data_IF_131752734456
#
_entry.id   IF_131752734456
#
_cell.length_a   1.000
_cell.length_b   1.000
_cell.length_c   1.000
_cell.angle_alpha   90.00
_cell.angle_beta   90.00
_cell.angle_gamma   90.00
#
_symmetry.space_group_name_H-M   'P 1'
#
loop_
_entity.id
_entity.type
_entity.pdbx_description
1 polymer ?
#
# COMPACT_ATOMS: atom_id res chain seq x y z
N UNK A 1 4.93 9.23 -14.28
CA UNK A 1 4.95 10.13 -15.38
C UNK A 1 5.83 9.41 -16.35
N UNK A 2 6.72 8.45 -16.64
CA UNK A 2 6.34 7.70 -17.99
C UNK A 2 5.22 7.69 -18.57
N UNK A 3 4.30 7.32 -18.50
CA UNK A 3 3.06 7.33 -19.24
C UNK A 3 2.67 8.40 -19.84
N UNK A 4 3.32 9.55 -18.83
CA UNK A 4 1.98 10.86 -19.56
C UNK A 4 3.16 11.52 -20.64
N UNK A 5 4.02 11.30 -20.95
CA UNK A 5 5.06 11.79 -21.79
C UNK A 5 5.06 13.11 -22.01
N UNK A 6 4.38 14.01 -21.23
CA UNK A 6 4.62 16.08 -21.39
C UNK A 6 5.49 16.04 -21.06
N UNK A 7 6.79 15.72 -21.02
CA UNK A 7 7.97 15.91 -21.03
C UNK A 7 8.47 15.83 -22.72
N UNK A 8 7.94 14.53 -22.96
CA UNK A 8 8.51 14.39 -24.66
C UNK A 8 7.87 15.52 -25.64
N UNK A 9 6.61 15.75 -25.29
CA UNK A 9 5.86 17.00 -25.84
C UNK A 9 5.88 18.11 -25.81
N UNK A 10 6.09 18.50 -24.40
CA UNK A 10 7.34 19.75 -24.90
C UNK A 10 8.60 20.06 -25.43
N UNK A 11 9.50 19.23 -25.38
CA UNK A 11 10.62 18.91 -25.96
C UNK A 11 10.69 18.98 -27.64
N UNK A 12 9.47 18.45 -28.01
CA UNK A 12 9.34 18.40 -29.36
C UNK A 12 8.65 19.91 -29.96
N UNK A 13 7.48 20.71 -29.07
CA UNK A 13 7.48 22.03 -29.10
C UNK A 13 8.78 22.76 -29.12
N UNK A 14 9.60 22.74 -28.50
CA UNK A 14 10.68 23.16 -28.10
C UNK A 14 11.65 23.65 -29.25
N UNK A 15 12.16 22.10 -29.60
CA UNK A 15 12.71 21.83 -30.58
C UNK A 15 12.56 22.43 -32.07
N UNK A 16 11.05 22.07 -32.13
CA UNK A 16 10.17 22.94 -33.37
C UNK A 16 10.32 24.57 -33.64
N UNK A 17 9.98 25.02 -32.31
CA UNK A 17 10.38 26.47 -32.92
C UNK A 17 11.64 26.57 -33.08
N UNK A 18 13.07 26.42 -32.15
CA UNK A 18 14.15 26.55 -32.39
C UNK A 18 14.74 25.90 -33.10
N UNK A 19 14.06 24.65 -34.43
CA UNK A 19 14.81 24.32 -35.38
C UNK A 19 16.45 23.83 -34.77
N UNK A 20 15.66 23.03 -34.01
CA UNK A 20 17.63 22.63 -33.47
C UNK A 20 17.18 21.64 -32.36
N UNK A 21 18.04 20.74 -32.31
CA UNK A 21 18.01 19.56 -31.26
C UNK A 21 18.04 20.01 -30.07
N UNK A 22 17.08 19.67 -28.63
CA UNK A 22 16.73 20.21 -27.69
C UNK A 22 16.98 19.41 -26.34
N UNK A 23 17.83 19.67 -25.33
CA UNK A 23 17.07 19.03 -24.35
C UNK A 23 16.57 19.59 -22.96
N UNK A 24 15.71 19.28 -22.92
CA UNK A 24 14.74 19.76 -21.32
C UNK A 24 15.08 19.30 -20.19
N UNK A 25 15.69 19.99 -19.05
CA UNK A 25 15.70 20.31 -17.58
C UNK A 25 14.90 20.71 -16.84
N UNK A 26 13.98 20.24 -16.58
CA UNK A 26 12.58 20.82 -15.17
C UNK A 26 13.88 20.62 -14.07
N UNK A 27 13.98 21.55 -13.19
CA UNK A 27 14.34 21.81 -12.00
C UNK A 27 13.42 21.26 -10.76
N UNK A 28 13.95 20.54 -9.80
CA UNK A 28 13.55 19.72 -8.99
C UNK A 28 12.27 20.69 -8.34
N UNK A 29 12.45 21.82 -7.95
CA UNK A 29 11.03 22.33 -7.21
C UNK A 29 9.92 22.43 -9.03
N UNK A 30 10.32 22.54 -10.16
CA UNK A 30 9.28 22.45 -11.35
C UNK A 30 8.63 21.42 -11.42
N UNK A 31 9.48 19.96 -11.39
CA UNK A 31 9.15 18.50 -11.46
C UNK A 31 8.26 18.53 -9.56
N UNK A 32 8.07 18.89 -8.34
CA UNK A 32 7.68 18.90 -7.56
C UNK A 32 6.35 19.22 -8.05
N UNK A 33 6.16 20.42 -8.32
CA UNK A 33 5.02 21.76 -8.13
C UNK A 33 3.91 21.07 -9.46
N UNK A 34 4.63 20.60 -10.90
CA UNK A 34 3.63 20.29 -11.59
C UNK A 34 3.94 18.77 -12.41
N UNK A 35 4.56 18.34 -11.17
CA UNK A 35 3.94 16.98 -11.32
C UNK A 35 2.82 16.12 -11.11
N UNK A 36 2.75 14.44 -11.53
CA UNK A 36 1.53 14.15 -10.56
C UNK A 36 1.55 13.82 -9.35
N UNK A 37 0.70 13.66 -8.41
CA UNK A 37 1.16 13.16 -7.12
C UNK A 37 0.35 12.20 -6.65
N UNK A 38 1.01 11.39 -5.85
CA UNK A 38 0.35 10.37 -4.96
C UNK A 38 -1.04 10.32 -4.86
N UNK A 39 -1.95 9.64 -5.29
CA UNK A 39 -3.58 9.98 -4.89
C UNK A 39 -3.67 9.71 -2.86
N UNK A 40 -4.01 10.34 -2.72
CA UNK A 40 -5.06 10.63 -1.52
C UNK A 40 -5.42 9.86 -1.08
N UNK A 41 -6.03 8.84 -0.09
CA UNK A 41 -6.72 7.74 0.31
C UNK A 41 -7.31 7.99 1.65
N UNK A 42 -8.39 6.83 2.11
CA UNK A 42 -8.97 6.67 2.80
C UNK A 42 -9.70 5.47 2.70
N UNK A 43 -9.29 4.75 4.29
CA UNK A 43 -10.44 3.24 4.32
C UNK A 43 -11.05 3.47 6.10
N UNK A 44 -11.75 2.77 5.62
CA UNK A 44 -12.22 2.08 7.01
C UNK A 44 -12.46 0.78 7.08
N UNK A 45 -11.79 0.07 8.54
CA UNK A 45 -12.05 -0.84 8.85
C UNK A 45 -13.05 -1.47 9.96
N UNK A 46 -13.77 -2.83 9.68
CA UNK A 46 -14.62 -3.16 10.42
C UNK A 46 -14.35 -4.52 10.65
N UNK A 47 -13.58 -4.78 11.74
CA UNK A 47 -13.50 -6.92 12.15
C UNK A 47 -13.46 -7.17 13.19
N UNK A 48 -14.26 -8.28 13.24
CA UNK A 48 -14.75 -9.26 13.89
C UNK A 48 -14.09 -9.82 14.57
N UNK A 49 -13.17 -9.94 16.06
CA UNK A 49 -12.29 -10.83 16.27
C UNK A 49 -12.93 -11.92 16.62
N UNK A 50 -12.74 -13.17 16.67
CA UNK A 50 -13.17 -14.79 17.37
C UNK A 50 -12.63 -14.61 19.08
N UNK A 51 -13.02 -15.59 19.11
CA UNK A 51 -12.64 -16.19 20.85
C UNK A 51 -10.93 -16.18 21.03
N UNK A 52 -10.22 -17.25 20.03
CA UNK A 52 -8.89 -17.05 19.60
C UNK A 52 -8.41 -15.95 19.18
N UNK A 53 -8.87 -14.69 19.32
CA UNK A 53 -8.42 -13.45 18.94
C UNK A 53 -8.23 -13.13 17.62
N UNK A 54 -8.49 -14.04 16.58
CA UNK A 54 -7.85 -13.83 14.97
C UNK A 54 -9.25 -13.61 14.47
N UNK A 55 -9.22 -12.52 13.37
CA UNK A 55 -9.90 -11.82 12.30
C UNK A 55 -11.10 -13.32 11.69
N UNK A 56 -12.51 -12.87 12.43
CA UNK A 56 -13.36 -13.95 11.96
C UNK A 56 -14.17 -12.87 10.46
N UNK A 57 -14.00 -11.94 10.47
CA UNK A 57 -14.66 -10.97 9.68
C UNK A 57 -14.05 -10.01 9.31
N UNK A 58 -13.50 -9.40 8.19
CA UNK A 58 -12.68 -8.52 8.11
C UNK A 58 -13.60 -7.61 6.78
N UNK A 59 -14.19 -6.31 7.04
CA UNK A 59 -14.84 -5.55 6.14
C UNK A 59 -13.89 -4.16 5.87
N UNK A 60 -13.48 -3.63 4.39
CA UNK A 60 -12.73 -2.55 4.23
C UNK A 60 -13.86 -2.10 3.00
N UNK A 61 -13.88 -0.74 3.89
CA UNK A 61 -14.26 0.05 2.77
C UNK A 61 -13.25 1.78 2.31
N UNK A 62 -12.59 1.18 1.18
CA UNK A 62 -11.61 2.13 0.59
C UNK A 62 -12.05 3.29 -0.67
N UNK A 63 -11.30 4.49 -0.27
CA UNK A 63 -11.81 5.68 -1.04
C UNK A 63 -10.56 5.94 -1.66
N UNK A 64 -10.44 6.03 -3.24
CA UNK A 64 -9.16 6.68 -3.49
C UNK A 64 -9.55 6.87 -4.93
N UNK A 65 -8.71 7.86 -5.30
CA UNK A 65 -9.00 8.34 -6.60
C UNK A 65 -8.32 7.46 -7.49
N UNK A 66 -9.09 7.07 -8.69
CA UNK A 66 -8.16 5.67 -10.08
C UNK A 66 -7.25 6.35 -10.69
N UNK A 67 -6.26 5.78 -10.79
CA UNK A 67 -4.96 6.26 -11.67
C UNK A 67 -5.69 6.08 -13.17
N UNK A 68 -6.44 4.91 -13.41
CA UNK A 68 -6.75 4.64 -14.99
C UNK A 68 -8.01 5.55 -15.53
N UNK A 69 -8.97 5.50 -14.61
CA UNK A 69 -9.98 6.55 -14.91
C UNK A 69 -9.55 8.11 -15.33
N UNK A 70 -8.73 8.55 -14.69
CA UNK A 70 -8.29 9.87 -15.12
C UNK A 70 -7.34 9.94 -16.98
N UNK A 71 -7.42 8.35 -17.08
CA UNK A 71 -6.68 8.62 -18.67
C UNK A 71 -7.09 8.01 -19.35
N UNK A 72 -8.06 6.57 -19.02
CA UNK A 72 -8.93 6.04 -19.95
C UNK A 72 -10.20 6.09 -19.55
N UNK A 73 -11.01 7.35 -20.33
CA UNK A 73 -12.46 7.86 -20.28
C UNK A 73 -13.45 6.78 -20.26
N UNK A 74 -12.88 5.79 -21.12
CA UNK A 74 -13.86 4.62 -21.13
C UNK A 74 -13.68 3.89 -19.85
N UNK A 75 -13.07 3.79 -19.32
CA UNK A 75 -13.01 2.87 -17.63
C UNK A 75 -13.67 4.11 -16.56
N UNK A 76 -13.69 5.00 -16.59
CA UNK A 76 -14.50 6.28 -16.10
C UNK A 76 -15.77 5.93 -15.84
N UNK A 77 -16.30 5.84 -17.60
CA UNK A 77 -18.17 5.34 -17.64
C UNK A 77 -18.41 4.38 -16.75
N UNK A 78 -17.30 3.12 -16.68
CA UNK A 78 -17.94 2.14 -16.39
C UNK A 78 -17.56 1.94 -14.75
N UNK A 79 -17.22 3.01 -14.28
CA UNK A 79 -16.97 3.18 -12.67
C UNK A 79 -16.14 2.25 -12.48
N UNK A 80 -14.97 0.97 -13.15
CA UNK A 80 -14.10 0.25 -12.74
C UNK A 80 -13.02 0.64 -13.51
N UNK A 81 -12.45 0.50 -11.83
CA UNK A 81 -10.91 0.68 -12.34
C UNK A 81 -10.18 -1.09 -11.65
N UNK A 82 -9.77 -1.98 -12.55
CA UNK A 82 -9.82 -3.38 -12.62
C UNK A 82 -7.60 -3.29 -11.33
N UNK A 83 -7.79 -2.17 -11.82
CA UNK A 83 -5.93 -1.90 -11.01
C UNK A 83 -6.23 -1.29 -9.68
N UNK A 84 -7.20 -0.24 -9.39
CA UNK A 84 -7.75 0.07 -7.88
C UNK A 84 -8.08 -1.04 -7.31
N UNK A 85 -9.38 -1.82 -7.58
CA UNK A 85 -9.71 -2.73 -6.98
C UNK A 85 -7.95 -3.90 -6.54
N UNK A 86 -7.49 -4.23 -7.29
CA UNK A 86 -6.37 -5.18 -7.43
C UNK A 86 -5.96 -4.61 -6.17
N UNK A 87 -5.00 -2.90 -6.23
CA UNK A 87 -4.62 -2.58 -4.93
C UNK A 87 -5.04 -2.58 -3.65
N UNK A 88 -6.38 -1.86 -3.64
CA UNK A 88 -6.91 -2.09 -2.59
C UNK A 88 -7.45 -3.35 -1.71
N UNK A 89 -7.55 -3.82 -2.57
CA UNK A 89 -7.95 -5.44 -1.60
C UNK A 89 -6.68 -6.65 -1.11
N UNK A 90 -5.60 -5.89 -1.50
CA UNK A 90 -4.60 -6.71 -1.76
C UNK A 90 -5.26 -8.26 -2.73
N UNK A 91 -5.72 -7.63 -3.72
CA UNK A 91 -6.44 -8.54 -4.57
C UNK A 91 -6.96 -9.90 -4.25
N UNK A 92 -6.49 -10.72 -3.05
CA UNK A 92 -6.95 -11.91 -2.93
C UNK A 92 -8.41 -12.27 -2.28
N UNK A 93 -8.52 -10.76 -1.67
CA UNK A 93 -9.94 -11.08 -0.66
C UNK A 93 -11.22 -10.84 -1.81
N UNK A 94 -11.15 -10.45 -3.02
CA UNK A 94 -12.46 -10.59 -3.54
C UNK A 94 -12.17 -11.65 -4.98
N UNK A 95 -11.65 -12.25 -4.70
CA UNK A 95 -10.72 -13.10 -5.78
C UNK A 95 -12.11 -13.91 -6.19
N UNK A 96 -13.18 -14.24 -5.89
CA UNK A 96 -13.78 -14.99 -6.59
C UNK A 96 -14.98 -14.70 -7.45
N UNK A 97 -15.05 -13.55 -7.61
CA UNK A 97 -15.77 -12.73 -8.70
C UNK A 97 -15.03 -12.28 -10.08
N UNK A 98 -13.73 -11.82 -9.26
CA UNK A 98 -13.00 -11.54 -11.08
C UNK A 98 -11.57 -12.32 -11.19
N UNK A 99 -11.54 -13.02 -12.37
CA UNK A 99 -10.45 -13.50 -12.87
C UNK A 99 -9.60 -12.54 -12.96
N UNK A 100 -8.44 -11.93 -11.72
CA UNK A 100 -7.48 -11.50 -12.21
C UNK A 100 -6.22 -12.15 -13.25
N UNK A 101 -5.79 -11.77 -14.19
CA UNK A 101 -4.77 -12.55 -14.54
C UNK A 101 -3.23 -12.61 -14.02
N UNK A 102 -3.42 -12.35 -12.67
CA UNK A 102 -2.33 -12.49 -11.17
C UNK A 102 -2.82 -12.96 -10.25
N UNK A 103 -2.98 -14.23 -9.82
CA UNK A 103 -3.49 -14.54 -8.58
C UNK A 103 -1.88 -15.10 -7.43
N UNK A 104 -2.31 -13.46 -7.01
CA UNK A 104 -1.34 -13.35 -5.53
C UNK A 104 -2.51 -13.55 -4.20
N UNK A 105 -2.03 -14.93 -3.83
CA UNK A 105 -3.25 -15.17 -2.82
C UNK A 105 -2.51 -14.30 -1.39
N UNK A 106 -3.24 -13.77 -0.88
CA UNK A 106 -3.46 -13.19 0.65
C UNK A 106 -2.55 -14.14 1.14
N UNK A 107 -2.11 -13.09 2.12
CA UNK A 107 -0.76 -14.19 2.79
C UNK A 107 -1.40 -14.38 4.63
N UNK A 108 -2.17 -13.84 4.51
CA UNK A 108 -3.38 -13.09 6.31
C UNK A 108 -3.95 -14.35 5.76
N UNK A 109 -4.69 -15.30 6.50
CA UNK A 109 -5.69 -16.63 6.70
C UNK A 109 -6.41 -15.98 7.49
N UNK A 110 -7.49 -15.06 6.87
CA UNK A 110 -8.95 -14.12 6.86
C UNK A 110 -10.11 -15.28 6.15
N UNK A 111 -11.10 -15.95 6.98
CA UNK A 111 -11.98 -16.73 6.91
C UNK A 111 -13.08 -15.54 5.80
N UNK A 112 -13.62 -14.70 6.41
CA UNK A 112 -14.47 -13.87 5.88
C UNK A 112 -14.00 -12.39 5.53
N UNK A 113 -13.84 -11.85 4.40
CA UNK A 113 -13.43 -10.36 4.12
C UNK A 113 -14.50 -10.03 2.82
N UNK A 114 -14.60 -9.01 3.13
CA UNK A 114 -15.58 -8.18 2.47
C UNK A 114 -14.67 -6.73 2.18
N UNK A 115 -14.04 -6.35 0.96
CA UNK A 115 -13.72 -5.13 0.16
C UNK A 115 -14.45 -4.42 -0.42
N UNK A 116 -14.78 -3.45 -0.18
CA UNK A 116 -15.65 -2.05 -0.77
C UNK A 116 -14.38 -1.05 -1.73
N UNK A 117 -14.61 -1.16 -3.23
CA UNK A 117 -13.55 0.11 -3.37
C UNK A 117 -14.90 1.59 -3.84
N UNK A 118 -14.72 2.71 -3.78
CA UNK A 118 -14.99 3.67 -4.26
C UNK A 118 -14.03 4.92 -4.81
N UNK A 119 -14.27 4.73 -6.42
CA UNK A 119 -13.29 5.83 -6.88
C UNK A 119 -14.07 6.76 -6.43
N UNK A 120 -13.09 8.34 -6.34
CA UNK A 120 -13.27 9.29 -6.33
C UNK A 120 -12.22 10.40 -6.79
N UNK A 121 -12.70 11.41 -7.51
CA UNK A 121 -12.20 12.23 -8.27
C UNK A 121 -12.14 13.22 -7.52
N UNK A 122 -10.57 13.93 -7.21
CA UNK A 122 -10.42 14.89 -6.00
C UNK A 122 -9.77 16.50 -6.79
N UNK A 123 -10.29 16.19 -8.48
CA UNK A 123 -9.84 17.12 -9.09
C UNK A 123 -7.94 17.75 -8.85
N UNK A 124 -7.05 16.77 -8.62
CA UNK A 124 -5.55 16.99 -8.08
C UNK A 124 -5.47 16.03 -9.19
N UNK A 125 -3.87 16.85 -10.31
CA UNK A 125 -3.50 15.31 -10.88
C UNK A 125 -2.74 14.20 -10.29
N UNK A 126 -3.63 13.08 -10.58
CA UNK A 126 -2.98 11.93 -9.55
C UNK A 126 -2.17 10.93 -10.98
N UNK A 127 -0.83 10.23 -10.79
CA UNK A 127 -0.25 9.01 -11.29
C UNK A 127 -0.06 8.22 -10.79
N UNK A 128 1.19 7.23 -11.15
CA UNK A 128 1.59 5.84 -10.70
C UNK A 128 2.80 6.14 -9.95
N UNK A 129 2.74 6.04 -8.91
CA UNK A 129 4.13 6.40 -7.79
C UNK A 129 5.03 5.03 -7.87
N UNK A 130 5.63 4.79 -7.84
CA UNK A 130 6.59 3.95 -7.73
C UNK A 130 6.30 2.99 -6.16
N UNK A 131 6.17 2.22 -6.40
CA UNK A 131 5.77 1.32 -5.05
C UNK A 131 3.96 1.48 -4.74
N UNK A 132 3.30 1.14 -5.91
CA UNK A 132 1.72 1.57 -6.07
C UNK A 132 0.97 1.00 -4.68
N UNK A 133 1.09 0.02 -3.71
CA UNK A 133 0.66 -0.40 -2.88
C UNK A 133 1.27 -0.01 -1.80
N UNK A 134 1.70 1.34 -1.46
CA UNK A 134 2.18 2.10 0.16
C UNK A 134 0.80 2.22 0.85
N UNK A 135 -0.14 2.48 0.36
CA UNK A 135 -0.82 3.45 0.95
C UNK A 135 -1.99 2.09 1.44
N UNK A 136 -2.09 0.88 0.97
CA UNK A 136 -2.61 -0.41 1.02
C UNK A 136 -2.24 -1.32 1.94
N UNK A 137 -0.78 -0.93 2.20
CA UNK A 137 -0.16 -2.06 2.95
C UNK A 137 -0.13 -1.09 4.25
N UNK A 138 0.04 0.23 4.34
CA UNK A 138 -0.03 0.85 5.47
C UNK A 138 -1.28 0.79 5.99
N UNK A 139 -2.54 0.58 5.84
CA UNK A 139 -4.18 0.50 6.23
C UNK A 139 -4.09 -1.12 7.04
N UNK A 140 -3.64 -2.18 5.63
CA UNK A 140 -3.75 -3.24 6.17
C UNK A 140 -3.28 -3.86 7.51
N UNK A 141 -1.83 -3.42 7.52
CA UNK A 141 -0.39 -3.70 8.69
C UNK A 141 -0.99 -2.82 9.66
N UNK A 142 -1.88 -1.59 9.54
CA UNK A 142 -2.23 -0.88 11.05
C UNK A 142 -3.42 -1.70 11.48
N UNK A 143 -4.27 -2.25 10.49
CA UNK A 143 -5.68 -3.08 11.03
C UNK A 143 -4.87 -4.46 12.08
N UNK A 144 -4.36 -4.65 11.27
CA UNK A 144 -3.25 -5.97 11.88
C UNK A 144 -2.51 -5.96 12.91
N UNK A 145 -2.26 -4.43 13.38
CA UNK A 145 -1.65 -4.65 14.83
C UNK A 145 -3.02 -3.76 15.70
N UNK A 146 -3.70 -3.08 15.38
CA UNK A 146 -5.08 -2.93 16.25
C UNK A 146 -6.10 -4.48 16.41
N UNK A 147 -5.47 -5.56 15.35
CA UNK A 147 -6.11 -6.67 16.24
C UNK A 147 -5.26 -7.45 16.80
N UNK A 148 -4.44 -7.40 16.49
CA UNK A 148 -2.81 -8.00 18.02
C UNK A 148 -2.86 -7.26 19.42
N UNK A 149 -3.12 -5.80 19.35
CA UNK A 149 -3.52 -5.36 20.75
C UNK A 149 -5.04 -5.76 20.82
N UNK A 150 -6.22 -5.54 20.40
CA UNK A 150 -7.05 -6.43 21.29
C UNK A 150 -7.21 -7.65 21.41
N UNK A 151 -6.13 -8.32 20.90
CA UNK A 151 -6.24 -9.60 21.28
C UNK A 151 -4.77 -10.22 22.30
N UNK A 152 -4.50 -8.65 22.69
CA UNK A 152 -3.49 -8.68 23.62
C UNK A 152 -2.06 -10.25 23.09
N UNK A 153 -1.66 -9.51 21.82
CA UNK A 153 -0.59 -10.61 21.29
C UNK A 153 0.28 -9.56 20.79
N UNK A 154 1.66 -10.32 20.75
CA UNK A 154 2.59 -9.50 20.24
C UNK A 154 2.29 -9.30 18.50
N UNK A 155 2.43 -8.19 18.10
CA UNK A 155 2.06 -7.88 16.82
C UNK A 155 2.96 -8.97 15.71
N UNK A 156 4.49 -9.42 16.03
CA UNK A 156 4.84 -10.52 15.41
C UNK A 156 4.24 -11.37 15.24
N UNK A 157 4.33 -12.22 16.30
CA UNK A 157 3.59 -13.31 16.63
C UNK A 157 2.32 -13.34 16.30
N UNK A 158 1.21 -12.61 15.95
CA UNK A 158 0.37 -12.16 15.58
C UNK A 158 0.18 -12.62 14.10
N UNK A 159 0.82 -11.98 13.40
CA UNK A 159 1.14 -12.15 12.04
C UNK A 159 1.60 -13.40 11.65
N UNK A 160 2.26 -14.21 12.59
CA UNK A 160 2.82 -15.80 12.60
C UNK A 160 1.47 -16.66 12.45
N UNK A 161 0.74 -15.97 13.47
CA UNK A 161 -0.43 -17.14 13.38
C UNK A 161 -1.40 -16.89 12.70
N UNK A 162 -1.74 -15.86 11.78
CA UNK A 162 -2.47 -15.37 10.83
C UNK A 162 -1.32 -15.97 9.37
N UNK A 163 -0.69 -16.88 9.11
CA UNK A 163 0.33 -17.26 8.31
C UNK A 163 0.69 -18.15 8.08
N UNK A 164 0.42 -19.59 8.70
CA UNK A 164 0.46 -20.84 8.97
C UNK A 164 0.56 -21.15 8.03
N UNK A 165 -0.04 -20.93 6.40
CA UNK A 165 0.19 -21.52 5.34
C UNK A 165 1.61 -21.21 4.62
N UNK A 166 2.57 -19.96 5.29
CA UNK A 166 3.26 -19.67 4.22
C UNK A 166 5.28 -19.94 4.68
N UNK A 167 5.19 -21.25 4.56
CA UNK A 167 6.90 -20.92 5.34
C UNK A 167 7.39 -19.71 5.41
N UNK A 168 7.47 -19.82 3.94
CA UNK A 168 8.95 -18.49 3.33
C UNK A 168 8.40 -16.97 4.35
N UNK A 169 7.14 -16.68 4.60
CA UNK A 169 7.29 -15.48 5.26
C UNK A 169 7.31 -15.37 6.82
N UNK A 170 6.76 -16.37 7.19
CA UNK A 170 7.66 -17.16 8.71
C UNK A 170 9.14 -16.92 8.70
N UNK A 171 9.97 -17.49 7.89
CA UNK A 171 10.88 -17.40 7.86
C UNK A 171 11.53 -15.82 7.69
N UNK A 172 10.82 -15.06 6.96
CA UNK A 172 11.51 -13.85 7.01
C UNK A 172 11.09 -13.22 8.11
N UNK A 173 9.88 -13.44 8.91
CA UNK A 173 9.85 -12.78 9.98
C UNK A 173 10.42 -12.83 11.51
N UNK A 174 10.76 -14.15 11.55
CA UNK A 174 12.25 -15.03 12.39
C UNK A 174 13.57 -14.03 11.95
N UNK A 175 13.62 -14.10 11.24
CA UNK A 175 15.60 -13.49 10.91
C UNK A 175 15.42 -12.03 11.17
N UNK A 176 13.93 -11.25 11.23
CA UNK A 176 13.37 -9.89 11.68
C UNK A 176 13.44 -9.89 12.99
N UNK A 177 12.58 -10.98 13.57
CA UNK A 177 12.62 -11.08 14.62
C UNK A 177 14.27 -11.08 15.89
N UNK A 178 15.05 -11.58 15.46
CA UNK A 178 16.61 -11.83 15.59
C UNK A 178 16.99 -10.48 15.44
N UNK A 179 17.43 -10.21 13.90
CA UNK A 179 18.05 -8.68 13.63
C UNK A 179 17.59 -7.91 14.61
N UNK A 180 16.01 -7.74 14.74
CA UNK A 180 15.74 -5.97 15.34
C UNK A 180 16.13 -6.37 16.62
N UNK A 181 16.08 -7.22 17.12
CA UNK A 181 16.04 -7.55 19.11
C UNK A 181 14.70 -7.40 19.48
N UNK A 182 13.65 -7.56 18.50
CA UNK A 182 12.23 -7.56 18.94
C UNK A 182 11.83 -7.94 20.23
N UNK A 183 12.17 -8.60 20.97
CA UNK A 183 11.80 -8.68 22.44
C UNK A 183 12.52 -7.59 23.43
N UNK A 184 13.69 -7.03 23.05
CA UNK A 184 14.00 -5.76 23.88
C UNK A 184 13.03 -5.15 24.39
N UNK A 185 12.86 -4.94 25.53
CA UNK A 185 12.42 -3.61 26.48
C UNK A 185 13.09 -2.36 26.01
N UNK A 186 12.04 -1.67 25.33
CA UNK A 186 12.49 0.11 25.26
C UNK A 186 12.30 0.82 26.52
N UNK A 187 13.39 1.91 26.81
CA UNK A 187 12.78 2.67 27.77
C UNK A 187 11.78 4.08 26.99
N UNK A 188 11.05 4.02 27.92
CA UNK A 188 9.69 5.20 27.70
C UNK A 188 10.30 6.09 26.37
N UNK A 189 9.35 6.24 25.86
CA UNK A 189 9.81 7.15 24.76
C UNK A 189 10.03 6.51 23.26
N UNK A 190 10.88 5.01 23.99
CA UNK A 190 10.98 4.61 22.67
C UNK A 190 9.95 3.26 22.14
N UNK A 191 9.60 3.34 20.94
CA UNK A 191 8.90 2.15 20.27
C UNK A 191 9.34 1.04 19.29
N UNK A 192 9.18 0.23 18.31
CA UNK A 192 9.14 -1.02 17.45
C UNK A 192 7.76 -0.99 17.05
N UNK A 193 7.84 -0.48 15.48
CA UNK A 193 6.39 -1.37 14.75
C UNK A 193 6.81 -2.27 13.52
N UNK A 194 6.36 -3.53 13.19
CA UNK A 194 6.48 -4.12 12.72
C UNK A 194 5.54 -4.15 11.41
N UNK A 195 5.99 -3.96 9.96
CA UNK A 195 5.28 -4.25 8.79
C UNK A 195 5.56 -4.99 7.88
N UNK A 196 4.66 -5.87 7.16
CA UNK A 196 4.86 -7.09 6.34
C UNK A 196 4.50 -6.75 4.79
N UNK A 197 4.77 -7.05 3.42
CA UNK A 197 4.41 -6.91 2.28
C UNK A 197 4.84 -7.91 1.35
N UNK A 198 4.14 -8.43 0.34
CA UNK A 198 4.51 -9.20 -0.49
C UNK A 198 4.26 -7.99 -2.20
N UNK A 199 5.48 -8.38 -2.72
CA UNK A 199 5.46 -8.03 -3.64
C UNK A 199 4.71 -8.62 -4.94
N UNK A 200 4.75 -8.10 -6.06
CA UNK A 200 4.43 -8.71 -7.59
C UNK A 200 5.76 -9.59 -8.01
N UNK A 201 5.55 -11.05 -8.33
CA UNK A 201 6.78 -11.60 -8.18
C UNK A 201 7.10 -12.42 -7.23
N UNK A 202 6.27 -12.77 -5.88
CA UNK A 202 6.26 -13.12 -5.09
C UNK A 202 7.70 -12.99 -4.11
N UNK A 203 8.34 -11.56 -4.06
CA UNK A 203 8.67 -11.19 -3.28
C UNK A 203 8.54 -10.47 -2.58
N UNK A 204 9.20 -10.95 -0.75
CA UNK A 204 8.54 -10.66 0.03
C UNK A 204 9.26 -9.42 0.90
N UNK A 205 8.57 -8.43 1.69
CA UNK A 205 9.74 -7.58 2.63
C UNK A 205 8.75 -7.44 3.97
N UNK A 206 9.02 -7.55 4.92
CA UNK A 206 8.57 -7.23 5.87
C UNK A 206 10.14 -6.28 7.01
N UNK A 207 9.32 -5.42 7.18
CA UNK A 207 10.49 -4.04 7.82
C UNK A 207 10.35 -3.92 9.61
N UNK A 208 11.16 -3.45 10.39
CA UNK A 208 10.48 -3.25 11.91
C UNK A 208 11.50 -1.83 11.71
N UNK A 209 10.68 -0.50 12.53
CA UNK A 209 11.07 0.52 12.15
C UNK A 209 11.03 0.88 14.09
N UNK A 210 12.28 1.69 14.41
CA UNK A 210 12.65 1.84 15.96
C UNK A 210 12.37 3.34 15.64
N UNK A 211 11.53 3.75 16.97
CA UNK A 211 11.48 5.48 16.65
C UNK A 211 11.31 5.39 18.43
N UNK A 212 11.91 6.52 18.44
CA UNK A 212 11.98 7.62 19.69
C UNK A 212 11.95 8.72 20.22
N UNK A 213 10.97 9.36 21.00
CA UNK A 213 10.47 10.79 21.47
C UNK A 213 11.76 11.65 21.69
N UNK A 214 12.30 12.50 20.96
CA UNK A 214 13.52 13.23 21.41
C UNK A 214 13.07 14.30 22.34
N UNK A 215 14.04 15.23 22.85
CA UNK A 215 14.00 16.64 23.68
C UNK A 215 13.04 17.11 22.49
N UNK A 216 12.14 18.00 23.72
CA UNK A 216 10.84 18.88 22.38
C UNK A 216 9.79 18.01 21.97
N UNK A 217 9.37 16.48 22.26
CA UNK A 217 8.49 16.08 21.65
C UNK A 217 8.62 15.71 20.29
N UNK A 218 10.31 16.14 19.58
CA UNK A 218 10.27 15.55 18.06
C UNK A 218 11.09 14.04 18.27
N UNK A 219 10.17 13.60 16.72
CA UNK A 219 10.38 12.52 16.32
C UNK A 219 12.38 12.54 15.96
#
# INVERSE_FOLDING_TARGET
RRLETDFVEQALIVSKAFKKPVQILWSREKDIQHGYYHSGSKSRFQIALGKNGKPKQFMNQFVKPSHWTSRFQILSMLDFDPYSHYQTAHSHLINKKFPTQFPVKHYYDIENVDVKYRNLDLGIPNGFFRSVFLSNNFFLESAIDECAVLSKSDPLEYRKQLISNHPRIIHVLDKLKTLSNWKEKLPKGKGKGIALTQMIGKGIVASVVQVAIGKRNKL
#
